data_IF_294019470639
#
_entry.id   IF_294019470639
#
_cell.length_a   1.000
_cell.length_b   1.000
_cell.length_c   1.000
_cell.angle_alpha   90.00
_cell.angle_beta   90.00
_cell.angle_gamma   90.00
#
_symmetry.space_group_name_H-M   'P 1'
#
loop_
_entity.id
_entity.type
_entity.pdbx_description
1 polymer ?
#
# COMPACT_ATOMS: atom_id res chain seq x y z
N UNK A 1 12.35 6.19 -4.37
CA UNK A 1 12.95 5.99 -3.30
C UNK A 1 12.96 4.83 -2.70
N UNK A 2 13.87 3.77 -2.23
CA UNK A 2 13.60 2.86 -1.40
C UNK A 2 13.89 2.51 -0.03
N UNK A 3 13.19 2.21 0.74
CA UNK A 3 14.01 1.81 2.31
C UNK A 3 12.86 0.79 3.25
N UNK A 4 13.68 0.51 3.87
CA UNK A 4 13.20 -0.94 4.90
C UNK A 4 12.13 -0.38 5.37
N UNK A 5 10.81 -1.05 5.52
CA UNK A 5 9.60 -0.53 6.58
C UNK A 5 9.78 -1.59 7.37
N UNK A 6 10.27 -2.18 8.75
CA UNK A 6 9.81 -3.05 9.43
C UNK A 6 8.13 -1.96 10.20
N UNK A 7 7.13 -2.95 9.84
CA UNK A 7 5.43 -2.49 10.74
C UNK A 7 5.11 -3.36 11.55
N UNK A 8 4.35 -3.29 12.45
CA UNK A 8 3.16 -4.27 13.24
C UNK A 8 2.80 -5.37 12.31
N UNK A 9 2.67 -5.49 10.82
CA UNK A 9 1.48 -6.21 9.97
C UNK A 9 2.76 -6.91 9.29
N UNK A 10 3.98 -6.60 9.51
CA UNK A 10 4.99 -6.96 8.66
C UNK A 10 6.54 -6.59 8.16
N UNK A 11 6.76 -7.13 7.40
CA UNK A 11 8.74 -6.61 6.76
C UNK A 11 8.50 -6.28 5.43
N UNK A 12 8.56 -4.97 5.19
CA UNK A 12 7.97 -4.53 3.51
C UNK A 12 9.81 -3.81 3.33
N UNK A 13 9.68 -3.16 1.90
CA UNK A 13 10.27 -2.79 1.23
C UNK A 13 9.76 -1.44 1.03
N UNK A 14 9.60 -0.06 1.32
CA UNK A 14 8.99 0.43 0.87
C UNK A 14 9.52 1.52 -0.49
N UNK A 15 8.89 1.45 -1.21
CA UNK A 15 9.47 2.25 -2.82
C UNK A 15 8.28 3.05 -3.43
N UNK A 16 8.71 4.65 -3.07
CA UNK A 16 7.88 5.77 -4.07
C UNK A 16 8.47 5.97 -5.00
N UNK A 17 7.34 6.42 -6.23
CA UNK A 17 6.80 6.45 -7.37
C UNK A 17 6.34 7.51 -7.31
N UNK A 18 6.77 8.50 -7.94
CA UNK A 18 6.11 10.17 -8.63
C UNK A 18 5.97 9.97 -9.95
N UNK A 19 4.49 10.47 -9.93
CA UNK A 19 3.52 10.24 -11.19
C UNK A 19 4.05 11.39 -12.48
N UNK A 20 4.07 10.90 -13.92
CA UNK A 20 4.92 11.53 -14.66
C UNK A 20 4.48 12.77 -14.54
N UNK A 21 3.11 13.24 -14.86
CA UNK A 21 2.53 14.31 -15.33
C UNK A 21 2.35 14.91 -14.27
N UNK A 22 2.07 14.80 -12.89
CA UNK A 22 1.99 15.58 -11.62
C UNK A 22 2.86 15.38 -11.25
N UNK A 23 2.78 15.47 -9.70
CA UNK A 23 3.52 16.48 -8.56
C UNK A 23 3.36 15.00 -7.13
N UNK A 24 2.04 13.94 -7.74
CA UNK A 24 2.46 13.19 -6.73
C UNK A 24 2.87 12.17 -6.46
N UNK A 25 3.01 11.55 -5.17
CA UNK A 25 4.00 10.48 -4.89
C UNK A 25 3.08 9.03 -4.33
N UNK A 26 3.20 7.76 -5.29
CA UNK A 26 2.26 7.10 -5.13
C UNK A 26 3.42 5.96 -4.08
N UNK A 27 2.73 5.14 -3.31
CA UNK A 27 4.06 4.40 -2.76
C UNK A 27 3.50 2.47 -3.03
N UNK A 28 4.82 1.64 -3.00
CA UNK A 28 4.72 0.62 -3.01
C UNK A 28 4.95 0.13 -1.32
N UNK A 29 4.64 -0.99 -1.26
CA UNK A 29 5.27 -2.05 -0.34
C UNK A 29 5.34 -3.20 -0.88
N UNK A 30 6.35 -3.79 -1.01
CA UNK A 30 6.84 -4.89 -1.63
C UNK A 30 7.96 -5.72 -0.28
N UNK A 31 6.93 -7.06 -0.56
CA UNK A 31 7.50 -8.46 0.07
C UNK A 31 8.38 -9.39 -0.81
N UNK A 32 9.02 -9.90 -0.60
CA UNK A 32 10.13 -10.86 -1.27
C UNK A 32 10.28 -10.59 -2.65
N UNK A 33 10.80 -11.25 -2.93
CA UNK A 33 11.36 -11.54 -4.36
C UNK A 33 10.29 -12.72 -5.17
N UNK A 34 10.41 -12.45 -6.69
CA UNK A 34 9.42 -13.39 -7.59
C UNK A 34 10.25 -13.25 -9.23
N UNK A 35 10.25 -14.42 -9.30
CA UNK A 35 10.42 -14.77 -11.26
C UNK A 35 9.23 -14.14 -12.09
N UNK A 36 9.69 -13.69 -13.28
CA UNK A 36 8.63 -13.40 -14.56
C UNK A 36 7.93 -14.29 -14.38
N UNK A 37 6.57 -14.26 -14.54
CA UNK A 37 5.41 -15.32 -14.67
C UNK A 37 4.81 -15.94 -13.41
N UNK A 38 5.42 -15.58 -12.53
CA UNK A 38 5.15 -16.34 -10.97
C UNK A 38 3.77 -15.52 -10.19
N UNK A 39 2.64 -15.96 -9.97
CA UNK A 39 1.21 -15.17 -9.47
C UNK A 39 1.84 -14.53 -8.75
N UNK A 40 1.62 -12.57 -8.41
CA UNK A 40 1.85 -12.09 -7.56
C UNK A 40 1.09 -12.01 -6.42
N UNK A 41 0.84 -11.90 -5.21
CA UNK A 41 -0.17 -10.95 -4.77
C UNK A 41 -0.35 -9.82 -4.63
N UNK A 42 -1.45 -9.16 -4.83
CA UNK A 42 -1.36 -7.45 -5.46
C UNK A 42 -2.75 -6.73 -4.57
N UNK A 43 -2.67 -6.03 -3.76
CA UNK A 43 -3.57 -5.00 -3.37
C UNK A 43 -3.36 -3.58 -3.98
N UNK A 44 -4.33 -3.00 -4.49
CA UNK A 44 -4.40 -1.79 -4.84
C UNK A 44 -4.95 -0.91 -4.07
N UNK A 45 -4.55 -0.37 -3.63
CA UNK A 45 -5.37 0.66 -2.18
C UNK A 45 -5.45 2.08 -2.49
N UNK A 46 -6.58 2.74 -2.22
CA UNK A 46 -6.69 4.34 -2.35
C UNK A 46 -6.62 4.47 -1.21
N UNK A 47 -5.72 5.68 -1.23
CA UNK A 47 -5.50 6.55 0.28
C UNK A 47 -6.55 6.83 0.89
N UNK A 48 -7.04 7.08 1.90
CA UNK A 48 -7.85 7.49 3.03
C UNK A 48 -6.90 8.22 4.09
N UNK A 49 -7.14 9.52 4.28
CA UNK A 49 -6.68 9.80 5.60
C UNK A 49 -7.56 9.67 6.61
N UNK A 50 -8.58 9.82 6.73
CA UNK A 50 -8.94 9.70 8.02
C UNK A 50 -9.88 8.06 8.00
N UNK A 51 -9.41 7.10 7.68
CA UNK A 51 -9.47 5.35 7.55
C UNK A 51 -8.25 5.25 7.73
N UNK A 52 -7.24 5.17 7.03
CA UNK A 52 -6.01 5.28 7.21
C UNK A 52 -5.30 5.15 8.49
N UNK A 53 -5.23 6.88 8.84
CA UNK A 53 -4.29 7.15 9.64
C UNK A 53 -5.17 7.73 10.76
N UNK A 54 -6.57 8.28 11.12
CA UNK A 54 -6.69 8.68 11.71
C UNK A 54 -8.21 7.51 12.53
N UNK A 55 -8.06 6.48 11.88
CA UNK A 55 -8.84 5.31 12.94
C UNK A 55 -10.47 5.50 12.34
N UNK A 56 -10.84 6.40 11.57
CA UNK A 56 -12.32 6.42 11.21
C UNK A 56 -13.16 5.53 11.00
N UNK A 57 -14.19 5.46 11.99
CA UNK A 57 -14.95 4.16 12.23
C UNK A 57 -16.25 4.52 11.30
N UNK A 58 -16.38 5.28 10.07
CA UNK A 58 -16.90 5.72 9.08
C UNK A 58 -16.54 5.10 7.90
N UNK A 59 -15.22 4.62 7.43
CA UNK A 59 -15.15 3.62 6.49
C UNK A 59 -14.30 2.42 7.46
N UNK A 60 -14.13 1.70 6.33
CA UNK A 60 -13.10 0.39 6.97
C UNK A 60 -11.84 0.40 6.46
N UNK A 61 -11.32 1.30 5.55
CA UNK A 61 -10.31 1.76 4.55
C UNK A 61 -8.93 1.44 5.65
N UNK A 62 -8.79 1.50 6.39
CA UNK A 62 -7.46 1.43 7.46
C UNK A 62 -7.87 -0.36 7.81
N UNK A 63 -8.90 -1.08 8.30
CA UNK A 63 -9.31 -2.10 8.08
C UNK A 63 -8.81 -2.72 6.96
N UNK A 64 -9.11 -2.30 6.02
CA UNK A 64 -8.80 -3.07 4.53
C UNK A 64 -7.26 -3.05 4.11
N UNK A 65 -6.34 -1.72 4.61
CA UNK A 65 -5.04 -1.75 4.30
C UNK A 65 -4.14 -2.63 5.13
N UNK A 66 -5.04 -2.65 6.58
CA UNK A 66 -3.68 -3.56 7.37
C UNK A 66 -3.96 -5.14 7.01
N UNK A 67 -5.36 -5.65 6.90
CA UNK A 67 -5.33 -6.30 6.30
C UNK A 67 -4.72 -7.06 5.17
N UNK A 68 -4.37 -5.99 3.87
CA UNK A 68 -3.70 -6.89 2.80
C UNK A 68 -2.57 -7.05 3.62
N UNK A 69 -2.06 -6.10 4.22
CA UNK A 69 -0.47 -6.25 4.99
C UNK A 69 -0.19 -7.73 5.34
N UNK A 70 -1.20 -8.20 6.58
CA UNK A 70 -1.13 -9.36 6.62
C UNK A 70 -1.24 -10.46 6.19
N UNK A 71 -2.08 -10.30 4.44
CA UNK A 71 -1.82 -11.44 3.65
C UNK A 71 -0.59 -11.31 3.01
N UNK A 72 -0.14 -10.12 2.28
CA UNK A 72 1.18 -10.18 2.01
C UNK A 72 2.34 -10.71 2.71
N UNK A 73 1.93 -10.29 4.18
CA UNK A 73 3.28 -10.99 5.08
C UNK A 73 3.41 -12.61 5.03
N UNK A 74 2.11 -13.18 5.35
CA UNK A 74 2.06 -14.42 5.03
C UNK A 74 2.25 -15.35 4.22
N UNK A 75 1.95 -14.73 3.08
CA UNK A 75 2.31 -15.03 1.34
C UNK A 75 3.63 -15.25 1.81
N UNK A 76 4.08 -14.73 2.06
CA UNK A 76 5.89 -13.89 1.63
C UNK A 76 6.20 -13.45 0.30
N UNK A 77 5.30 -12.89 -0.19
CA UNK A 77 5.29 -12.63 -2.24
C UNK A 77 4.72 -11.52 -2.16
N UNK A 78 4.29 -10.27 -2.53
CA UNK A 78 3.24 -9.69 -2.76
C UNK A 78 3.76 -8.04 -2.78
N UNK A 79 2.81 -7.10 -2.86
CA UNK A 79 2.60 -5.46 -3.50
C UNK A 79 1.31 -4.91 -2.75
N UNK A 80 1.60 -3.82 -2.02
CA UNK A 80 0.25 -3.11 -1.66
C UNK A 80 0.71 -2.15 -2.76
N UNK A 81 -0.12 -1.72 -3.53
CA UNK A 81 0.20 -0.26 -3.89
C UNK A 81 -0.94 0.68 -3.97
N UNK A 82 -0.47 1.59 -2.62
CA UNK A 82 -0.62 3.03 -1.97
C UNK A 82 -1.45 4.30 -3.20
N UNK A 83 -2.39 4.20 -3.17
CA UNK A 83 -2.40 5.27 -4.50
C UNK A 83 -2.98 6.57 -4.19
N UNK A 84 -1.75 7.48 -4.12
CA UNK A 84 -2.29 8.65 -3.22
C UNK A 84 -3.27 9.49 -4.10
N UNK A 85 -4.79 9.33 -3.88
CA UNK A 85 -5.58 9.82 -4.77
C UNK A 85 -7.18 9.58 -3.65
N UNK A 86 -6.35 10.62 -2.59
CA UNK A 86 -7.64 11.09 -1.63
C UNK A 86 -9.16 11.00 -2.18
N UNK A 87 -9.56 10.82 -1.54
CA UNK A 87 -11.29 10.95 -1.50
C UNK A 87 -11.91 10.75 -3.35
N UNK A 88 -11.23 9.51 -3.29
CA UNK A 88 -11.28 8.58 -5.20
C UNK A 88 -10.99 9.98 -6.35
N UNK A 89 -9.82 10.52 -5.77
CA UNK A 89 -9.55 11.58 -6.90
C UNK A 89 -10.11 13.28 -6.18
N UNK A 90 -11.32 13.53 -5.75
CA UNK A 90 -11.65 14.78 -5.52
C UNK A 90 -10.85 15.68 -4.32
N UNK A 91 -10.04 15.02 -3.50
CA UNK A 91 -8.87 15.11 -2.25
C UNK A 91 -9.70 15.26 -1.21
N UNK A 92 -9.40 15.64 0.09
CA UNK A 92 -10.18 15.68 1.32
C UNK A 92 -11.52 16.87 1.26
#
# INVERSE_FOLDING_TARGET
VRVQMPTKYGNFELVSFKEKNTTNEHLALVKGTWNDGDPVLIRVHSSCFTGDILGSLRCDCGEQLHKAMEMVEAEGSGIILYMNQEGRGIGL
#
